data_IF_878914252872
#
_entry.id   IF_878914252872
#
_cell.length_a   1.000
_cell.length_b   1.000
_cell.length_c   1.000
_cell.angle_alpha   90.00
_cell.angle_beta   90.00
_cell.angle_gamma   90.00
#
_symmetry.space_group_name_H-M   'P 1'
#
loop_
_entity.id
_entity.type
_entity.pdbx_description
1 polymer ?
#
# COMPACT_ATOMS: atom_id res chain seq x y z
N UNK A 1 17.93 6.42 7.07
CA UNK A 1 17.54 6.07 5.43
C UNK A 1 16.41 5.97 5.56
N UNK A 2 15.15 6.84 4.94
CA UNK A 2 13.95 6.44 4.77
C UNK A 2 13.82 4.74 3.85
N UNK A 3 13.11 4.02 4.59
CA UNK A 3 13.38 2.51 4.40
C UNK A 3 12.10 2.82 3.11
N UNK A 4 12.72 2.43 1.84
CA UNK A 4 11.46 2.16 0.48
C UNK A 4 11.57 0.46 0.59
N UNK A 5 9.87 0.43 0.18
CA UNK A 5 10.04 -1.24 -0.11
C UNK A 5 9.18 -0.90 -0.86
N UNK A 6 8.58 -0.03 -1.61
CA UNK A 6 8.11 -0.34 -3.31
C UNK A 6 9.06 -0.11 -4.40
N UNK A 7 8.91 -0.54 -5.27
CA UNK A 7 9.87 -0.51 -6.60
C UNK A 7 9.43 0.81 -6.88
N UNK A 8 10.26 1.56 -7.97
CA UNK A 8 10.01 2.45 -8.84
C UNK A 8 8.87 2.28 -9.58
N UNK A 9 9.15 1.41 -10.19
CA UNK A 9 7.46 0.84 -10.96
C UNK A 9 6.52 0.82 -10.58
N UNK A 10 6.70 0.29 -9.41
CA UNK A 10 4.99 0.02 -8.17
C UNK A 10 4.70 1.62 -7.79
N UNK A 11 5.55 2.10 -7.52
CA UNK A 11 5.74 3.85 -7.03
C UNK A 11 4.89 4.80 -8.19
N UNK A 12 5.06 4.46 -9.35
CA UNK A 12 5.02 5.50 -10.56
C UNK A 12 3.58 4.66 -11.04
N UNK A 13 3.13 3.71 -11.16
CA UNK A 13 1.91 2.82 -10.74
C UNK A 13 0.84 3.28 -9.98
N UNK A 14 1.54 3.73 -8.62
CA UNK A 14 0.27 4.27 -7.63
C UNK A 14 0.71 5.89 -7.21
N UNK A 15 1.02 6.55 -8.06
CA UNK A 15 1.06 8.42 -7.97
C UNK A 15 0.51 8.51 -8.82
N UNK A 16 0.13 7.82 -10.30
CA UNK A 16 -1.06 8.42 -11.23
C UNK A 16 -2.14 7.48 -11.60
N UNK A 17 -2.82 7.96 -12.72
CA UNK A 17 -3.90 7.01 -13.59
C UNK A 17 -2.90 5.47 -13.89
N UNK A 18 -3.72 4.51 -13.66
CA UNK A 18 -3.14 3.26 -14.36
C UNK A 18 -3.10 3.79 -16.04
N UNK A 19 -2.04 2.99 -16.40
CA UNK A 19 -1.48 3.06 -18.37
C UNK A 19 -2.90 2.88 -18.54
N UNK A 20 -3.92 1.95 -18.43
CA UNK A 20 -4.95 1.59 -19.57
C UNK A 20 -5.98 1.35 -18.29
N UNK A 21 -7.37 1.33 -18.95
CA UNK A 21 -8.40 1.22 -17.68
C UNK A 21 -9.57 0.40 -19.03
N UNK A 22 -9.50 -0.54 -18.33
CA UNK A 22 -10.70 -2.04 -18.85
C UNK A 22 -12.21 -1.45 -18.88
N UNK A 23 -13.13 -2.42 -19.22
CA UNK A 23 -14.50 -1.86 -19.61
C UNK A 23 -15.19 -1.80 -18.66
N UNK A 24 -14.90 -2.79 -17.28
CA UNK A 24 -15.24 -2.50 -16.06
C UNK A 24 -15.13 -1.98 -15.15
N UNK A 25 -13.84 -1.20 -15.53
CA UNK A 25 -13.69 -0.29 -14.29
C UNK A 25 -14.19 1.40 -15.25
N UNK A 26 -14.44 1.39 -16.40
CA UNK A 26 -14.71 2.17 -17.18
C UNK A 26 -15.99 2.26 -16.58
N UNK A 27 -17.07 1.32 -16.81
CA UNK A 27 -18.55 1.52 -16.34
C UNK A 27 -18.72 1.52 -15.02
N UNK A 28 -17.76 1.12 -13.78
CA UNK A 28 -18.07 1.15 -12.49
C UNK A 28 -17.33 2.92 -11.86
N UNK A 29 -16.42 3.55 -12.56
CA UNK A 29 -16.02 4.56 -12.25
C UNK A 29 -15.92 5.68 -13.04
N UNK A 30 -16.26 5.61 -14.19
CA UNK A 30 -15.86 6.68 -14.96
C UNK A 30 -17.16 6.96 -15.35
N UNK A 31 -18.61 6.06 -15.01
CA UNK A 31 -20.28 6.73 -15.20
C UNK A 31 -20.44 7.86 -14.26
N UNK A 32 -21.30 9.21 -14.89
CA UNK A 32 -21.63 10.03 -14.33
C UNK A 32 -22.98 9.81 -13.98
N UNK A 33 -23.38 9.90 -13.04
CA UNK A 33 -24.68 9.81 -12.77
C UNK A 33 -25.63 10.86 -13.24
N UNK A 34 -26.97 11.31 -13.11
CA UNK A 34 -27.53 12.21 -12.99
C UNK A 34 -27.02 13.42 -12.19
N UNK A 35 -26.77 13.17 -10.66
CA UNK A 35 -26.05 14.17 -10.06
C UNK A 35 -24.94 14.51 -10.27
N UNK A 36 -24.07 13.74 -10.97
CA UNK A 36 -22.75 14.38 -11.44
C UNK A 36 -23.02 15.08 -12.73
N UNK A 37 -23.96 14.84 -13.57
CA UNK A 37 -24.26 15.26 -14.72
C UNK A 37 -24.66 16.68 -14.72
N UNK A 38 -25.64 17.00 -13.22
CA UNK A 38 -25.49 17.99 -12.71
C UNK A 38 -24.97 19.22 -12.35
N UNK A 39 -23.91 18.27 -11.44
CA UNK A 39 -22.39 18.91 -10.82
C UNK A 39 -22.09 19.76 -11.80
N UNK A 40 -21.60 18.81 -13.48
CA UNK A 40 -20.64 19.00 -14.24
C UNK A 40 -21.10 19.94 -15.33
N UNK A 41 -22.71 20.45 -15.05
CA UNK A 41 -23.38 21.45 -16.25
C UNK A 41 -23.40 22.85 -14.87
N UNK A 42 -22.96 22.95 -13.97
CA UNK A 42 -22.64 24.18 -13.69
C UNK A 42 -21.24 24.92 -14.00
N UNK A 43 -20.48 24.05 -14.82
CA UNK A 43 -19.16 24.43 -14.75
C UNK A 43 -19.42 25.36 -16.39
N UNK A 44 -18.34 25.89 -16.36
CA UNK A 44 -18.42 26.80 -17.73
C UNK A 44 -17.48 26.64 -18.62
N UNK A 45 -17.96 26.34 -19.44
CA UNK A 45 -16.56 25.92 -20.62
C UNK A 45 -16.89 24.09 -20.79
N UNK A 46 -16.37 23.99 -22.15
CA UNK A 46 -16.36 22.12 -22.04
C UNK A 46 -14.75 21.88 -21.35
N UNK A 47 -14.02 22.29 -21.83
CA UNK A 47 -12.73 22.04 -20.68
C UNK A 47 -12.61 22.33 -19.59
N UNK A 48 -13.52 23.11 -18.73
CA UNK A 48 -13.69 22.86 -17.53
C UNK A 48 -14.73 21.68 -17.05
N UNK A 49 -15.81 21.41 -17.99
CA UNK A 49 -16.89 20.53 -17.76
C UNK A 49 -16.00 18.85 -17.57
N UNK A 50 -15.17 18.88 -18.66
CA UNK A 50 -14.46 17.66 -19.03
C UNK A 50 -13.45 17.52 -17.77
N UNK A 51 -12.80 18.59 -17.20
CA UNK A 51 -11.79 18.12 -15.88
C UNK A 51 -12.01 18.11 -15.01
N UNK A 52 -12.98 18.87 -14.82
CA UNK A 52 -14.20 18.52 -13.63
C UNK A 52 -14.47 17.20 -13.13
N UNK A 53 -15.12 16.70 -14.03
CA UNK A 53 -15.63 15.30 -14.35
C UNK A 53 -14.59 13.96 -14.10
N UNK A 54 -13.21 14.39 -14.87
CA UNK A 54 -12.46 13.58 -14.79
C UNK A 54 -11.62 13.33 -13.21
N UNK A 55 -11.49 14.80 -12.67
CA UNK A 55 -10.77 15.03 -10.82
C UNK A 55 -12.21 13.90 -10.06
N UNK A 56 -13.32 13.67 -10.78
CA UNK A 56 -14.28 13.28 -9.40
C UNK A 56 -14.52 12.03 -10.37
N UNK A 57 -14.21 11.31 -11.33
CA UNK A 57 -13.93 10.17 -11.04
C UNK A 57 -12.49 9.50 -11.14
N UNK A 58 -11.24 10.45 -11.07
CA UNK A 58 -9.90 10.21 -10.03
C UNK A 58 -10.22 10.07 -8.67
N UNK A 59 -10.88 11.13 -8.37
CA UNK A 59 -10.91 10.70 -6.10
C UNK A 59 -11.83 9.46 -6.10
N UNK A 60 -12.81 8.61 -6.96
CA UNK A 60 -13.54 7.78 -7.28
C UNK A 60 -12.62 6.44 -6.91
N UNK A 61 -11.70 6.67 -8.34
CA UNK A 61 -10.73 5.41 -8.33
C UNK A 61 -9.39 5.29 -7.55
N UNK A 62 -9.39 6.64 -7.79
CA UNK A 62 -7.56 6.39 -7.05
C UNK A 62 -7.44 6.61 -5.60
N UNK A 63 -8.65 7.66 -5.06
CA UNK A 63 -8.72 8.24 -3.75
C UNK A 63 -7.85 9.27 -3.39
N UNK A 64 -7.07 9.83 -4.62
CA UNK A 64 -6.90 10.97 -4.58
C UNK A 64 -7.10 11.94 -6.22
N UNK A 65 -6.41 13.44 -5.60
CA UNK A 65 -6.48 13.66 -7.17
C UNK A 65 -5.16 13.90 -7.73
N UNK A 66 -4.64 13.78 -8.93
CA UNK A 66 -3.58 13.57 -9.78
C UNK A 66 -2.95 15.15 -10.05
N UNK A 67 -1.81 15.62 -9.79
CA UNK A 67 -1.14 16.88 -10.34
C UNK A 67 -1.78 17.44 -11.48
N UNK A 68 -2.12 16.71 -12.64
CA UNK A 68 -2.25 16.57 -13.84
C UNK A 68 -3.67 15.01 -14.50
N UNK A 69 -4.57 15.76 -14.30
CA UNK A 69 -5.47 15.26 -14.62
C UNK A 69 -5.69 14.85 -15.95
N UNK A 70 -5.02 15.76 -17.43
CA UNK A 70 -4.64 15.89 -18.59
C UNK A 70 -4.18 14.04 -18.74
N UNK A 71 -3.34 14.09 -17.83
CA UNK A 71 -2.75 12.73 -18.74
C UNK A 71 -3.66 10.89 -17.93
N UNK A 72 -4.59 11.46 -17.79
CA UNK A 72 -6.14 10.41 -17.82
C UNK A 72 -5.61 9.44 -18.75
N UNK A 73 -5.97 8.02 -19.41
CA UNK A 73 -6.01 7.52 -19.99
C UNK A 73 -7.29 7.65 -20.82
N UNK A 74 -6.81 7.66 -22.74
CA UNK A 74 -7.45 8.59 -23.37
C UNK A 74 -8.81 7.52 -23.32
N UNK A 75 -9.08 6.25 -22.99
CA UNK A 75 -10.75 5.84 -23.04
C UNK A 75 -11.07 6.25 -21.73
N UNK A 76 -10.80 6.55 -21.03
CA UNK A 76 -11.16 7.04 -19.40
C UNK A 76 -11.80 9.15 -20.36
N UNK A 77 -11.11 9.58 -20.76
CA UNK A 77 -11.02 10.67 -21.23
C UNK A 77 -12.59 10.76 -22.53
N UNK A 78 -12.23 9.55 -23.41
CA UNK A 78 -13.53 9.28 -24.35
C UNK A 78 -14.62 9.35 -23.29
N UNK A 79 -14.63 8.15 -22.78
CA UNK A 79 -15.90 7.91 -22.08
C UNK A 79 -16.53 8.89 -21.13
N UNK A 80 -15.85 9.78 -20.97
CA UNK A 80 -16.55 11.06 -19.87
C UNK A 80 -17.06 12.01 -20.98
N UNK A 81 -15.96 12.47 -21.39
CA UNK A 81 -16.59 13.34 -22.74
C UNK A 81 -17.64 13.23 -23.32
N UNK A 82 -17.85 11.61 -23.93
CA UNK A 82 -19.20 11.23 -24.91
C UNK A 82 -19.79 11.10 -23.89
N UNK A 83 -20.18 11.17 -22.40
CA UNK A 83 -21.40 11.24 -21.43
C UNK A 83 -22.08 12.32 -21.79
N UNK A 84 -20.85 13.41 -21.55
CA UNK A 84 -20.70 15.26 -21.80
C UNK A 84 -21.48 15.83 -22.55
N UNK A 85 -21.56 15.25 -24.50
CA UNK A 85 -21.49 15.39 -25.62
C UNK A 85 -20.24 16.42 -25.59
N UNK A 86 -19.28 16.19 -25.27
CA UNK A 86 -18.25 16.87 -25.71
C UNK A 86 -17.02 16.41 -26.58
N UNK A 87 -16.20 17.44 -27.23
CA UNK A 87 -15.23 16.56 -27.55
C UNK A 87 -13.96 16.16 -27.06
N UNK A 88 -13.32 15.08 -26.78
CA UNK A 88 -12.16 14.66 -25.61
C UNK A 88 -11.40 16.13 -25.72
N UNK A 89 -11.13 16.70 -27.28
CA UNK A 89 -9.68 17.43 -27.23
C UNK A 89 -10.39 18.65 -26.20
N UNK A 90 -10.94 19.07 -26.09
CA UNK A 90 -11.32 20.21 -25.38
C UNK A 90 -10.51 20.12 -23.81
N UNK A 91 -10.11 18.83 -23.28
CA UNK A 91 -8.96 18.60 -22.11
C UNK A 91 -8.06 19.12 -22.08
N UNK A 92 -7.33 19.42 -23.10
CA UNK A 92 -5.92 19.95 -23.83
C UNK A 92 -5.94 21.31 -22.99
N UNK A 93 -7.36 22.34 -23.04
CA UNK A 93 -7.57 23.10 -22.67
C UNK A 93 -7.72 24.00 -21.05
N UNK A 94 -7.85 22.59 -20.12
CA UNK A 94 -8.38 22.69 -18.83
C UNK A 94 -7.25 22.94 -18.16
N UNK A 95 -7.27 23.72 -16.95
CA UNK A 95 -6.68 23.73 -15.85
C UNK A 95 -5.00 24.92 -16.17
N UNK A 96 -5.22 25.80 -17.35
CA UNK A 96 -4.21 26.76 -17.71
C UNK A 96 -3.81 27.37 -16.67
N UNK A 97 -4.82 27.64 -16.02
CA UNK A 97 -4.59 28.24 -14.33
C UNK A 97 -5.08 27.71 -13.45
N UNK A 98 -3.63 28.01 -12.73
CA UNK A 98 -3.48 26.95 -11.40
C UNK A 98 -4.85 26.87 -10.47
N UNK A 99 -5.30 28.22 -10.60
CA UNK A 99 -6.70 28.30 -9.25
C UNK A 99 -7.35 27.02 -9.72
N UNK A 100 -7.78 27.82 -11.10
CA UNK A 100 -8.89 26.57 -11.52
C UNK A 100 -8.85 25.40 -11.19
N UNK A 101 -7.85 24.34 -11.63
CA UNK A 101 -7.41 23.32 -10.95
C UNK A 101 -7.59 22.96 -9.57
N UNK A 102 -7.20 23.95 -8.58
CA UNK A 102 -7.69 23.69 -7.38
C UNK A 102 -8.93 24.31 -6.56
N UNK A 103 -9.89 25.11 -7.13
CA UNK A 103 -11.00 25.32 -7.20
C UNK A 103 -12.07 24.13 -7.28
N UNK A 104 -11.81 23.75 -8.45
CA UNK A 104 -12.32 22.16 -9.24
C UNK A 104 -12.17 21.11 -7.88
N UNK A 105 -10.78 20.94 -7.79
CA UNK A 105 -10.34 19.90 -6.59
C UNK A 105 -11.22 19.78 -5.19
N UNK A 106 -11.26 21.34 -4.65
CA UNK A 106 -12.23 21.39 -3.97
C UNK A 106 -13.31 21.27 -3.69
N UNK A 107 -13.65 21.29 -4.66
CA UNK A 107 -15.40 20.87 -5.36
C UNK A 107 -15.86 19.41 -5.56
N UNK A 108 -15.15 19.20 -5.98
CA UNK A 108 -14.93 17.67 -6.25
C UNK A 108 -14.54 16.74 -4.65
N UNK A 109 -13.97 17.20 -4.06
CA UNK A 109 -14.06 16.52 -2.38
C UNK A 109 -14.93 17.30 -1.78
N UNK A 110 -15.41 18.01 -1.98
CA UNK A 110 -16.63 18.48 -0.91
C UNK A 110 -18.02 17.81 -1.68
N UNK A 111 -18.10 17.92 -2.87
CA UNK A 111 -19.39 16.84 -3.52
C UNK A 111 -19.24 15.26 -2.96
N UNK A 112 -18.28 14.93 -3.03
CA UNK A 112 -17.58 13.36 -2.60
C UNK A 112 -17.47 12.90 -0.81
N UNK A 113 -17.69 14.13 -0.51
CA UNK A 113 -17.61 13.99 1.04
C UNK A 113 -16.31 13.65 1.67
N UNK A 114 -15.20 14.13 0.80
CA UNK A 114 -13.46 13.80 1.09
C UNK A 114 -13.04 15.33 1.73
N UNK A 115 -12.33 14.68 2.63
CA UNK A 115 -11.01 15.91 3.10
C UNK A 115 -9.67 15.50 2.69
N UNK A 116 -9.39 16.43 3.59
CA UNK A 116 -7.84 16.23 3.34
C UNK A 116 -7.52 15.40 4.88
N UNK A 117 -6.46 14.66 4.77
CA UNK A 117 -6.47 13.88 6.19
C UNK A 117 -6.02 15.16 7.13
N UNK A 118 -6.24 15.29 8.41
CA UNK A 118 -5.32 15.92 9.65
C UNK A 118 -4.29 14.79 10.29
N UNK A 119 -3.48 15.87 10.57
CA UNK A 119 -2.61 14.51 11.88
C UNK A 119 -3.37 13.57 12.45
N UNK A 120 -4.25 13.68 13.23
CA UNK A 120 -5.08 12.95 14.44
C UNK A 120 -5.84 12.07 13.45
N UNK A 121 -6.32 11.78 12.08
CA UNK A 121 -6.77 10.94 11.38
C UNK A 121 -5.47 9.95 10.92
N UNK A 122 -4.56 11.02 10.06
CA UNK A 122 -3.28 9.63 9.99
C UNK A 122 -2.58 9.03 11.66
N UNK A 123 -2.75 9.78 12.77
CA UNK A 123 -2.35 8.66 13.76
C UNK A 123 -3.40 7.69 13.85
N UNK A 124 -4.93 7.67 13.82
CA UNK A 124 -5.72 7.16 13.88
C UNK A 124 -5.20 6.16 12.60
N UNK A 125 -5.65 6.12 11.40
CA UNK A 125 -4.72 5.46 10.40
C UNK A 125 -3.40 4.44 10.85
N UNK A 126 -2.63 4.96 11.15
CA UNK A 126 -1.24 4.43 11.87
C UNK A 126 -1.70 3.17 12.72
N UNK A 127 -2.53 3.71 13.82
CA UNK A 127 -2.66 3.28 14.77
C UNK A 127 -3.02 1.44 14.50
N UNK A 128 -4.49 1.51 13.55
CA UNK A 128 -5.11 0.42 12.88
C UNK A 128 -4.40 -0.19 12.07
N UNK A 129 -3.50 0.33 11.60
CA UNK A 129 -2.52 -0.60 10.48
C UNK A 129 -1.31 -0.97 11.24
N UNK A 130 -1.16 -0.58 12.54
CA UNK A 130 -0.19 -1.58 13.25
C UNK A 130 -0.81 -2.87 14.03
N UNK A 131 -1.78 -2.62 13.91
CA UNK A 131 -2.76 -4.11 14.47
C UNK A 131 -2.57 -4.85 13.16
N UNK A 132 -2.82 -4.22 11.57
CA UNK A 132 -2.74 -5.02 10.76
C UNK A 132 -1.41 -5.68 10.25
N UNK A 133 -0.06 -5.00 10.55
CA UNK A 133 1.21 -5.04 10.49
C UNK A 133 2.05 -6.38 11.52
N UNK A 134 1.01 -6.53 13.02
CA UNK A 134 0.75 -7.42 13.73
C UNK A 134 0.52 -9.12 13.11
N UNK A 135 -0.22 -8.92 12.45
CA UNK A 135 -0.89 -10.16 11.58
C UNK A 135 0.25 -10.36 10.13
N UNK A 136 0.47 -9.59 9.78
CA UNK A 136 0.89 -9.98 8.32
C UNK A 136 2.05 -8.79 7.74
N UNK A 137 3.76 -8.93 7.56
CA UNK A 137 4.31 -7.68 7.70
C UNK A 137 4.57 -7.61 5.95
N UNK A 138 3.92 -7.77 5.11
CA UNK A 138 3.93 -7.50 3.85
C UNK A 138 3.96 -6.09 3.22
N UNK A 139 4.73 -5.18 3.23
CA UNK A 139 4.96 -4.11 3.13
C UNK A 139 3.99 -3.74 1.66
N UNK A 140 3.53 -3.91 0.95
CA UNK A 140 2.35 -3.92 -0.15
C UNK A 140 1.33 -3.91 0.07
N UNK A 141 1.26 -4.90 0.77
CA UNK A 141 -0.63 -5.25 0.84
C UNK A 141 -0.73 -4.28 2.32
N UNK A 142 0.05 -3.84 3.26
CA UNK A 142 -0.39 -2.58 4.63
C UNK A 142 -0.10 -1.36 3.35
N UNK A 143 0.27 -1.44 2.18
CA UNK A 143 -0.17 -0.14 1.58
C UNK A 143 -1.37 0.09 0.96
N UNK A 144 -1.48 -1.35 0.44
CA UNK A 144 -3.08 -0.90 -0.04
C UNK A 144 -3.93 -1.13 0.52
N UNK A 145 -3.80 -1.92 1.94
CA UNK A 145 -4.34 -1.54 3.40
C UNK A 145 -5.32 0.14 3.54
N UNK A 146 -3.67 0.91 3.99
CA UNK A 146 -3.80 2.02 4.46
C UNK A 146 -4.58 2.93 3.42
N UNK A 147 -4.59 2.94 1.61
CA UNK A 147 -5.33 3.47 0.94
C UNK A 147 -6.53 2.80 1.17
N UNK A 148 -7.14 1.85 1.50
CA UNK A 148 -8.09 1.14 1.61
C UNK A 148 -9.22 2.13 2.68
N UNK A 149 -8.40 1.99 3.99
CA UNK A 149 -8.83 2.29 5.25
C UNK A 149 -8.86 4.07 5.23
N UNK A 150 -8.35 4.78 3.93
CA UNK A 150 -8.03 6.63 4.12
C UNK A 150 -9.70 6.35 2.82
N UNK A 151 -9.58 5.58 2.32
CA UNK A 151 -10.93 5.91 1.21
C UNK A 151 -12.22 5.45 1.77
N UNK A 152 -12.32 4.95 3.24
CA UNK A 152 -13.52 4.30 4.07
C UNK A 152 -13.83 5.68 4.77
N UNK A 153 -12.64 6.07 5.29
CA UNK A 153 -12.66 7.03 6.25
C UNK A 153 -12.69 8.75 5.29
N UNK A 154 -13.17 8.51 4.04
CA UNK A 154 -13.31 9.84 3.48
C UNK A 154 -12.08 10.59 3.31
N UNK A 155 -11.01 10.67 3.53
CA UNK A 155 -9.55 10.95 3.04
C UNK A 155 -8.87 10.95 2.11
N UNK A 156 -8.82 12.00 1.75
CA UNK A 156 -8.13 12.31 0.25
C UNK A 156 -6.19 11.57 0.47
N UNK A 157 -6.00 10.29 0.24
CA UNK A 157 -4.90 9.68 0.13
C UNK A 157 -3.89 10.84 -0.32
N UNK A 158 -2.29 10.97 0.70
CA UNK A 158 -1.76 11.88 0.24
C UNK A 158 -0.15 11.39 -0.35
N UNK A 159 0.98 11.45 -0.65
CA UNK A 159 1.28 11.18 -2.08
C UNK A 159 2.03 9.58 -1.79
N UNK A 160 2.63 8.98 -2.43
CA UNK A 160 3.00 7.61 -2.41
C UNK A 160 4.39 7.40 -1.23
N UNK A 161 5.25 8.37 -1.23
CA UNK A 161 5.82 8.52 -0.71
C UNK A 161 5.20 8.75 1.57
N UNK A 162 4.26 9.30 1.31
CA UNK A 162 4.26 9.78 2.76
C UNK A 162 2.98 8.39 3.45
N UNK A 163 2.25 8.47 2.15
CA UNK A 163 2.04 6.52 2.52
C UNK A 163 2.76 5.51 3.27
N UNK A 164 4.12 5.24 2.34
CA UNK A 164 4.91 4.86 2.43
C UNK A 164 5.35 4.71 3.57
N UNK A 165 6.87 5.83 3.66
CA UNK A 165 7.20 6.51 5.19
C UNK A 165 6.48 6.67 6.46
N UNK A 166 5.27 7.45 6.43
CA UNK A 166 4.74 8.15 7.29
C UNK A 166 3.55 7.30 8.47
N UNK A 167 3.10 5.89 7.39
CA UNK A 167 2.08 5.16 7.26
C UNK A 167 2.55 3.50 7.92
N UNK A 168 2.93 3.43 6.67
CA UNK A 168 3.22 1.79 7.00
C UNK A 168 4.80 1.31 7.33
N UNK A 169 5.71 2.55 6.96
CA UNK A 169 7.23 1.99 7.98
C UNK A 169 6.75 2.49 9.40
N UNK A 170 6.06 3.53 9.60
CA UNK A 170 6.14 3.41 11.37
C UNK A 170 5.23 2.39 11.69
N UNK A 171 4.03 2.07 11.03
CA UNK A 171 3.13 0.79 11.57
C UNK A 171 3.73 -0.39 11.68
N UNK A 172 4.94 -1.01 10.86
CA UNK A 172 5.81 -1.85 10.50
C UNK A 172 6.65 -2.30 11.57
N UNK A 173 7.09 -0.49 11.94
CA UNK A 173 8.14 -0.54 12.83
C UNK A 173 7.84 -0.70 14.35
N UNK A 174 6.66 -0.10 14.89
CA UNK A 174 5.61 -0.40 16.04
C UNK A 174 5.63 -1.77 15.89
N UNK A 175 4.92 -1.83 14.96
CA UNK A 175 4.76 -4.17 15.49
C UNK A 175 5.83 -4.86 15.32
N UNK A 176 7.14 -4.52 14.95
CA UNK A 176 7.75 -4.95 15.14
C UNK A 176 8.59 -5.11 16.39
N UNK A 177 9.16 -3.65 17.33
CA UNK A 177 8.57 -3.21 18.19
C UNK A 177 7.47 -4.07 19.43
N UNK A 178 6.79 -4.02 18.81
CA UNK A 178 5.52 -5.04 19.77
C UNK A 178 5.86 -6.49 19.85
N UNK A 179 6.00 -7.31 18.83
CA UNK A 179 6.58 -8.85 18.81
C UNK A 179 7.76 -8.48 19.51
N UNK A 180 8.84 -7.85 19.27
CA UNK A 180 10.27 -8.15 20.53
C UNK A 180 9.71 -8.07 21.79
N UNK A 181 8.55 -6.96 21.75
CA UNK A 181 7.92 -7.33 23.37
C UNK A 181 7.32 -8.80 24.10
N UNK A 182 6.90 -8.54 23.03
CA UNK A 182 5.65 -9.99 23.24
C UNK A 182 6.75 -11.32 23.64
N UNK A 183 7.80 -11.02 22.98
CA UNK A 183 8.60 -12.46 22.69
C UNK A 183 9.60 -12.60 24.10
N UNK A 184 10.34 -11.25 24.39
CA UNK A 184 10.84 -10.78 25.61
C UNK A 184 10.99 -11.89 26.66
N UNK A 185 9.61 -12.27 27.42
CA UNK A 185 9.61 -12.82 28.35
C UNK A 185 10.07 -14.52 28.20
N UNK A 186 9.94 -14.18 26.79
CA UNK A 186 10.52 -15.91 26.48
C UNK A 186 11.43 -16.39 26.42
N UNK A 187 12.38 -15.01 26.22
CA UNK A 187 13.98 -15.09 26.13
C UNK A 187 15.04 -15.28 27.60
N UNK A 188 15.12 -16.15 28.18
CA UNK A 188 15.90 -16.79 29.62
C UNK A 188 17.76 -16.50 29.13
N UNK A 189 18.11 -16.50 29.63
CA UNK A 189 19.70 -16.15 29.97
C UNK A 189 19.64 -17.88 28.78
N UNK A 190 19.31 -18.81 29.11
CA UNK A 190 19.81 -19.93 28.38
C UNK A 190 19.72 -20.16 26.77
N UNK A 191 18.12 -20.02 26.99
CA UNK A 191 18.17 -19.57 24.81
C UNK A 191 18.67 -18.59 24.49
N UNK A 192 18.58 -17.46 25.38
CA UNK A 192 19.90 -16.34 24.46
C UNK A 192 21.12 -16.36 24.12
N UNK A 193 22.02 -17.41 25.17
CA UNK A 193 22.94 -18.35 24.83
C UNK A 193 22.90 -19.44 23.52
N UNK A 194 21.96 -19.67 23.41
CA UNK A 194 21.13 -20.34 22.01
C UNK A 194 21.58 -19.71 20.84
N UNK A 195 20.66 -18.44 20.71
CA UNK A 195 20.37 -17.87 19.66
C UNK A 195 21.35 -16.69 19.15
N UNK A 196 22.78 -16.66 20.24
CA UNK A 196 24.17 -16.04 20.18
C UNK A 196 24.62 -16.73 19.13
N UNK A 197 24.32 -18.62 20.02
CA UNK A 197 25.03 -19.30 19.23
C UNK A 197 25.29 -19.22 17.29
N UNK A 198 23.72 -19.28 17.06
CA UNK A 198 23.66 -18.82 15.68
C UNK A 198 24.14 -17.96 14.77
N UNK A 199 24.77 -17.01 15.60
CA UNK A 199 25.20 -15.92 15.03
C UNK A 199 26.71 -16.24 15.27
N UNK A 200 27.45 -16.95 15.31
CA UNK A 200 28.76 -17.78 15.47
C UNK A 200 28.50 -18.46 14.19
N UNK A 201 30.01 -17.86 13.08
CA UNK A 201 30.26 -19.00 12.13
C UNK A 201 30.60 -20.02 12.57
N UNK A 202 30.22 -21.02 11.85
CA UNK A 202 30.02 -22.53 12.13
C UNK A 202 31.51 -22.78 11.30
N UNK A 203 32.56 -23.05 11.53
CA UNK A 203 33.35 -23.99 10.00
C UNK A 203 32.97 -25.11 9.47
N UNK A 204 32.18 -26.28 9.59
CA UNK A 204 32.01 -26.92 9.11
C UNK A 204 30.66 -26.33 7.97
N UNK A 205 29.50 -25.40 8.15
CA UNK A 205 28.90 -24.91 7.14
C UNK A 205 29.45 -23.68 6.03
N UNK A 206 30.78 -22.96 6.85
CA UNK A 206 31.48 -22.02 6.06
C UNK A 206 30.37 -20.67 6.79
N UNK A 207 29.73 -20.65 7.37
CA UNK A 207 28.78 -19.34 7.58
C UNK A 207 28.08 -19.66 8.88
N UNK A 208 27.04 -18.36 9.45
CA UNK A 208 26.44 -18.68 10.34
C UNK A 208 25.71 -19.40 10.01
N UNK A 209 25.00 -20.18 11.71
CA UNK A 209 23.97 -21.45 11.21
C UNK A 209 22.68 -19.95 11.18
N UNK A 210 22.32 -19.27 11.76
CA UNK A 210 21.02 -18.60 11.50
C UNK A 210 21.00 -17.95 9.41
N UNK A 211 22.37 -17.57 9.18
CA UNK A 211 22.73 -17.44 7.26
C UNK A 211 21.85 -18.80 6.52
N UNK A 212 22.80 -19.93 7.05
CA UNK A 212 22.40 -21.11 6.85
C UNK A 212 21.01 -21.60 6.73
N UNK A 213 20.03 -21.62 7.88
CA UNK A 213 18.65 -21.50 8.00
C UNK A 213 17.89 -20.59 7.29
N UNK A 214 18.41 -19.00 6.68
CA UNK A 214 17.66 -18.36 6.07
C UNK A 214 17.92 -18.31 4.80
N UNK A 215 18.80 -19.66 4.22
CA UNK A 215 18.96 -19.65 2.89
C UNK A 215 17.78 -20.32 1.86
N UNK A 216 17.48 -20.17 1.46
CA UNK A 216 16.37 -20.92 0.34
C UNK A 216 17.34 -22.23 -0.67
N UNK A 217 16.42 -23.26 -1.08
CA UNK A 217 16.71 -23.64 -2.11
C UNK A 217 17.08 -23.14 -3.26
N UNK A 218 17.86 -23.88 -4.22
CA UNK A 218 18.16 -22.86 -5.38
C UNK A 218 16.99 -23.96 -6.33
N UNK A 219 16.96 -24.63 -5.88
CA UNK A 219 16.15 -25.75 -6.68
C UNK A 219 14.98 -26.65 -6.40
N UNK A 220 13.56 -27.48 -7.13
CA UNK A 220 13.36 -28.31 -6.58
C UNK A 220 14.05 -29.79 -6.52
N UNK A 221 14.77 -30.04 -5.92
CA UNK A 221 15.28 -31.11 -6.15
C UNK A 221 15.22 -32.05 -5.03
N UNK A 222 16.31 -34.10 -5.08
CA UNK A 222 16.07 -34.34 -3.44
C UNK A 222 17.14 -33.97 -2.62
N UNK A 223 18.66 -33.81 -3.42
CA UNK A 223 19.21 -33.00 -2.36
C UNK A 223 18.77 -31.77 -1.66
N UNK A 224 18.11 -30.77 -2.29
CA UNK A 224 17.56 -29.57 -1.93
C UNK A 224 16.61 -29.90 -0.65
N UNK A 225 15.44 -31.20 -1.13
CA UNK A 225 14.48 -31.28 0.11
C UNK A 225 15.73 -31.89 1.43
N UNK A 226 16.59 -32.90 1.18
CA UNK A 226 17.19 -33.50 1.90
C UNK A 226 17.90 -31.92 2.92
N UNK A 227 18.41 -31.07 2.49
CA UNK A 227 19.50 -30.04 2.95
C UNK A 227 17.94 -29.13 4.14
N UNK A 228 16.70 -29.21 3.38
CA UNK A 228 15.63 -28.42 3.97
C UNK A 228 15.38 -29.60 5.47
N UNK A 229 15.24 -31.15 5.29
CA UNK A 229 15.24 -31.84 6.42
C UNK A 229 16.29 -31.64 7.23
N UNK A 230 17.82 -31.54 7.25
CA UNK A 230 18.66 -31.48 8.31
C UNK A 230 18.77 -29.90 8.49
N UNK A 231 18.08 -29.18 8.10
CA UNK A 231 17.56 -27.64 8.42
C UNK A 231 16.19 -27.83 9.98
N UNK A 232 15.67 -28.61 9.51
CA UNK A 232 14.70 -29.22 10.62
C UNK A 232 14.91 -30.11 11.72
N UNK A 233 15.87 -30.68 11.45
CA UNK A 233 16.65 -31.63 12.77
C UNK A 233 17.34 -30.57 13.04
N UNK A 234 18.34 -29.84 12.83
CA UNK A 234 18.53 -28.64 13.76
C UNK A 234 18.14 -27.97 14.56
N UNK A 235 16.94 -27.45 14.06
CA UNK A 235 16.05 -26.30 14.89
C UNK A 235 15.71 -27.21 15.84
N UNK A 236 15.10 -28.55 15.59
CA UNK A 236 14.48 -29.20 16.64
C UNK A 236 16.02 -29.55 17.93
N UNK A 237 16.93 -29.77 17.26
CA UNK A 237 18.36 -30.06 18.54
C UNK A 237 18.32 -29.24 19.70
N UNK A 238 18.00 -28.12 18.79
CA UNK A 238 18.26 -26.61 19.19
C UNK A 238 16.88 -26.15 20.48
N UNK A 239 16.33 -27.51 20.50
CA UNK A 239 15.14 -27.26 21.23
C UNK A 239 14.19 -26.18 21.19
N UNK A 240 13.79 -25.30 19.86
CA UNK A 240 13.08 -24.52 19.97
C UNK A 240 11.39 -24.71 20.04
N UNK A 241 11.10 -26.14 19.29
CA UNK A 241 9.92 -26.63 19.59
C UNK A 241 8.85 -26.58 20.98
N UNK A 242 10.01 -26.53 21.91
CA UNK A 242 9.30 -25.86 23.59
C UNK A 242 9.38 -24.46 23.16
N UNK A 243 9.14 -23.84 22.56
CA UNK A 243 9.05 -22.28 22.75
C UNK A 243 7.10 -21.89 22.85
N UNK A 244 7.06 -21.39 23.35
CA UNK A 244 5.61 -21.49 23.65
C UNK A 244 5.48 -19.43 22.55
N UNK A 245 5.42 -19.45 21.34
CA UNK A 245 4.84 -18.37 20.69
C UNK A 245 3.86 -18.44 20.47
N UNK A 246 2.52 -18.79 21.01
CA UNK A 246 1.29 -18.29 20.76
C UNK A 246 1.06 -17.09 21.67
N UNK A 247 1.99 -16.37 21.60
CA UNK A 247 1.61 -15.02 22.09
C UNK A 247 1.91 -13.92 20.98
N UNK A 248 2.36 -15.07 19.68
CA UNK A 248 1.97 -14.04 18.29
C UNK A 248 1.01 -14.23 18.13
N UNK A 249 0.32 -13.43 17.13
CA UNK A 249 -0.87 -14.09 16.27
C UNK A 249 -0.78 -15.27 15.63
N UNK A 250 -1.31 -15.64 15.20
CA UNK A 250 -1.40 -17.34 14.11
C UNK A 250 -0.76 -17.10 12.65
N UNK A 251 -0.94 -16.23 12.44
CA UNK A 251 -0.10 -15.85 10.60
C UNK A 251 0.96 -15.02 10.62
N UNK A 252 1.19 -14.66 11.86
CA UNK A 252 2.63 -14.05 12.01
C UNK A 252 3.49 -15.35 12.30
N UNK A 253 3.17 -15.92 13.30
CA UNK A 253 4.13 -17.23 13.81
C UNK A 253 3.98 -18.40 12.74
N UNK A 254 3.25 -18.37 11.44
CA UNK A 254 3.37 -18.85 10.56
C UNK A 254 3.89 -18.20 9.19
N UNK A 255 4.55 -16.71 9.48
CA UNK A 255 5.36 -16.04 8.12
C UNK A 255 6.44 -15.57 8.93
N UNK A 256 7.14 -16.44 9.82
CA UNK A 256 8.56 -16.44 10.51
C UNK A 256 9.65 -17.44 10.09
#
# INVERSE_FOLDING_TARGET
VPVRFLSDVQRNALAGWPEEVNAEALERFFTLGVADLAEVRRRHGDANRVGWALQLCALRVLGFLPDDVRSAPSDAVRSVAHQLDIDPTALGAYGQRAQTRQDHAGQVRDYLGFRLARPEDLDGVRAWLTDQALVSDRPAALFRLACAQMYELRLVRPGVTAVEQQLVGVAREAARREVYRRLQPLLTAERLVVLDGLLVLDPDLGMTPARWLARRPVAASPKAMLGEVDKLVFLRDLGVEGWDVSVLPAKRATSL
#
